data_IF_892728324344
#
_entry.id   IF_892728324344
#
_cell.length_a   1.000
_cell.length_b   1.000
_cell.length_c   1.000
_cell.angle_alpha   90.00
_cell.angle_beta   90.00
_cell.angle_gamma   90.00
#
_symmetry.space_group_name_H-M   'P 1'
#
loop_
_entity.id
_entity.type
_entity.pdbx_description
1 polymer ?
#
# COMPACT_ATOMS: atom_id res chain seq x y z
N UNK A 1 -21.71 -7.69 -2.10
CA UNK A 1 -20.89 -6.63 -0.74
C UNK A 1 -20.50 -5.55 -1.00
N UNK A 2 -21.46 -4.36 -0.09
CA UNK A 2 -20.93 -2.73 -0.39
C UNK A 2 -20.15 -2.28 0.93
N UNK A 3 -19.23 -1.67 0.54
CA UNK A 3 -18.15 -1.29 1.68
C UNK A 3 -18.43 0.26 1.52
N UNK A 4 -18.38 0.76 2.92
CA UNK A 4 -17.91 2.01 3.02
C UNK A 4 -16.69 2.71 3.12
N UNK A 5 -15.64 3.24 2.74
CA UNK A 5 -13.79 3.27 3.20
C UNK A 5 -13.97 5.31 3.31
N UNK A 6 -13.74 5.62 4.40
CA UNK A 6 -13.19 6.93 4.21
C UNK A 6 -12.05 7.32 3.99
N UNK A 7 -12.10 7.93 2.95
CA UNK A 7 -10.76 8.87 2.30
C UNK A 7 -10.14 10.04 3.06
N UNK A 8 -8.91 9.88 3.50
CA UNK A 8 -8.25 11.14 3.90
C UNK A 8 -6.86 11.85 2.97
N UNK A 9 -6.93 12.85 3.53
CA UNK A 9 -5.37 13.39 2.82
C UNK A 9 -4.66 13.92 3.89
N UNK A 10 -3.66 13.54 4.27
CA UNK A 10 -2.68 13.98 5.45
C UNK A 10 -2.13 15.68 4.53
N UNK A 11 -2.82 16.19 5.63
CA UNK A 11 -2.42 17.95 4.95
C UNK A 11 -1.11 18.62 6.13
N UNK A 12 -0.01 18.31 5.90
CA UNK A 12 1.25 18.59 6.98
C UNK A 12 1.18 17.94 8.41
N UNK A 13 1.15 16.69 8.00
CA UNK A 13 0.70 15.74 9.08
C UNK A 13 -0.98 15.62 10.07
N UNK A 14 -1.82 16.21 9.15
CA UNK A 14 -3.36 16.08 9.82
C UNK A 14 -4.03 15.68 8.96
N UNK A 15 -4.60 14.40 9.46
CA UNK A 15 -5.28 13.61 8.10
C UNK A 15 -7.00 14.54 7.95
N UNK A 16 -7.01 14.53 6.85
CA UNK A 16 -8.64 15.66 6.92
C UNK A 16 -9.23 14.79 6.26
N UNK A 17 -10.50 14.41 5.87
CA UNK A 17 -11.60 13.59 5.35
C UNK A 17 -11.49 14.98 4.26
N UNK A 18 -11.56 14.03 3.24
CA UNK A 18 -11.61 14.29 1.76
C UNK A 18 -13.04 13.85 1.42
N UNK A 19 -13.24 12.61 1.66
CA UNK A 19 -14.87 12.13 0.87
C UNK A 19 -14.83 10.90 1.08
N UNK A 20 -15.94 10.55 0.64
CA UNK A 20 -16.55 8.59 0.75
C UNK A 20 -16.38 7.69 -0.40
N UNK A 21 -15.98 6.75 -0.31
CA UNK A 21 -15.73 5.62 -1.53
C UNK A 21 -16.96 4.51 -0.81
N UNK A 22 -17.41 4.16 -1.68
CA UNK A 22 -18.45 3.03 -1.63
C UNK A 22 -17.68 1.75 -2.97
N UNK A 23 -17.67 0.67 -2.54
CA UNK A 23 -17.61 -0.36 -3.01
C UNK A 23 -18.55 -1.47 -3.24
N UNK A 24 -18.76 -2.22 -4.48
CA UNK A 24 -19.48 -2.60 -4.28
C UNK A 24 -18.82 -3.73 -5.49
N UNK A 25 -18.92 -5.16 -4.54
CA UNK A 25 -18.29 -6.30 -5.70
C UNK A 25 -19.83 -7.19 -5.82
N UNK A 26 -20.03 -7.26 -7.51
CA UNK A 26 -20.80 -7.99 -7.99
C UNK A 26 -20.45 -9.42 -9.07
N UNK A 27 -20.86 -10.35 -8.86
CA UNK A 27 -20.34 -11.35 -9.68
C UNK A 27 -18.58 -11.39 -9.93
N UNK A 28 -17.70 -10.85 -8.87
CA UNK A 28 -16.81 -11.23 -8.66
C UNK A 28 -15.65 -10.02 -9.40
N UNK A 29 -16.72 -9.00 -9.50
CA UNK A 29 -16.03 -7.55 -10.06
C UNK A 29 -16.71 -6.27 -8.91
N UNK A 30 -15.38 -5.79 -8.89
CA UNK A 30 -15.64 -4.24 -8.05
C UNK A 30 -15.89 -3.38 -8.95
N UNK A 31 -16.81 -2.54 -8.45
CA UNK A 31 -17.30 -1.24 -9.22
C UNK A 31 -17.05 0.18 -7.71
N UNK A 32 -16.76 1.28 -8.21
CA UNK A 32 -16.79 2.06 -7.07
C UNK A 32 -17.47 3.27 -7.29
N UNK A 33 -18.01 4.05 -6.28
CA UNK A 33 -18.26 5.52 -5.88
C UNK A 33 -17.53 6.48 -5.26
N UNK A 34 -17.70 7.69 -5.73
CA UNK A 34 -17.06 8.33 -4.22
C UNK A 34 -17.83 9.63 -4.14
N UNK A 35 -17.82 10.40 -3.52
CA UNK A 35 -18.08 11.17 -2.85
C UNK A 35 -17.36 12.23 -2.05
N UNK A 36 -16.66 13.46 -2.28
CA UNK A 36 -16.53 14.39 -1.82
C UNK A 36 -17.37 15.35 -0.13
N UNK A 37 -16.55 15.09 0.93
CA UNK A 37 -17.17 15.62 1.84
C UNK A 37 -17.16 17.37 2.08
N UNK A 38 -18.63 17.67 2.23
CA UNK A 38 -18.70 18.92 2.00
C UNK A 38 -18.05 20.24 3.13
N UNK A 39 -17.14 19.53 3.93
CA UNK A 39 -16.08 20.33 4.79
C UNK A 39 -14.77 20.60 3.71
N UNK A 40 -14.52 19.59 3.51
CA UNK A 40 -13.60 19.36 2.23
C UNK A 40 -13.69 20.13 0.59
N UNK A 41 -14.96 20.49 0.51
CA UNK A 41 -15.31 21.08 -0.91
C UNK A 41 -15.46 22.63 -0.39
N UNK A 42 -15.71 23.10 1.06
CA UNK A 42 -15.28 24.58 1.75
C UNK A 42 -14.21 24.95 1.89
N UNK A 43 -13.18 24.38 1.69
CA UNK A 43 -11.69 24.22 2.38
C UNK A 43 -11.18 25.56 0.58
N UNK A 44 -10.35 26.70 1.42
CA UNK A 44 -9.76 27.23 0.24
C UNK A 44 -8.71 26.46 -0.26
N UNK A 45 -7.97 25.73 0.17
CA UNK A 45 -6.84 24.58 -0.01
C UNK A 45 -7.49 23.28 -0.72
N UNK A 46 -8.24 23.30 -1.18
CA UNK A 46 -9.42 21.64 -1.60
C UNK A 46 -8.72 21.70 -3.03
N UNK A 47 -8.61 20.58 -3.63
CA UNK A 47 -8.12 20.54 -4.93
C UNK A 47 -9.24 19.02 -5.11
N UNK A 48 -9.10 18.61 -6.33
CA UNK A 48 -8.78 17.28 -7.11
C UNK A 48 -8.05 16.27 -7.11
N UNK A 49 -8.47 15.11 -6.37
CA UNK A 49 -7.99 14.21 -6.27
C UNK A 49 -6.97 13.53 -7.40
N UNK A 50 -8.00 13.56 -8.39
CA UNK A 50 -7.65 13.17 -10.00
C UNK A 50 -8.90 14.05 -10.85
N UNK A 51 -8.40 14.12 -12.41
CA UNK A 51 -8.78 14.55 -13.03
C UNK A 51 -10.32 14.39 -13.25
N UNK A 52 -10.27 13.26 -13.06
CA UNK A 52 -12.11 12.24 -13.23
C UNK A 52 -12.74 12.76 -12.24
N UNK A 53 -12.41 12.93 -10.90
CA UNK A 53 -12.32 13.66 -9.82
C UNK A 53 -12.56 14.98 -9.69
N UNK A 54 -12.87 15.14 -10.76
CA UNK A 54 -13.43 17.66 -10.29
C UNK A 54 -13.78 18.01 -9.24
N UNK A 55 -13.47 18.45 -7.95
CA UNK A 55 -13.74 18.68 -7.36
C UNK A 55 -15.30 19.83 -7.02
N UNK A 56 -16.49 18.66 -6.73
CA UNK A 56 -17.70 18.99 -6.69
C UNK A 56 -18.26 18.49 -6.02
N UNK A 57 -19.84 18.86 -6.17
CA UNK A 57 -21.10 18.05 -5.24
C UNK A 57 -21.14 16.77 -5.98
N UNK A 58 -21.74 16.14 -5.42
CA UNK A 58 -22.56 14.50 -5.75
C UNK A 58 -21.26 13.82 -6.03
N UNK A 59 -22.19 12.42 -6.34
CA UNK A 59 -21.10 11.21 -6.31
C UNK A 59 -20.70 10.60 -7.79
N UNK A 60 -19.20 10.84 -7.98
CA UNK A 60 -18.75 9.61 -9.25
C UNK A 60 -18.82 8.77 -8.69
N UNK A 61 -18.63 8.31 -9.97
CA UNK A 61 -19.06 6.61 -10.52
C UNK A 61 -17.87 5.97 -11.54
N UNK A 62 -17.83 4.73 -11.09
CA UNK A 62 -16.69 4.16 -12.28
C UNK A 62 -16.83 2.32 -12.28
N UNK A 63 -16.88 1.88 -13.02
CA UNK A 63 -17.48 0.87 -13.12
C UNK A 63 -15.79 -0.58 -13.30
N UNK A 64 -14.41 0.54 -12.97
CA UNK A 64 -13.58 0.03 -12.47
C UNK A 64 -13.66 -0.13 -10.71
N UNK A 65 -12.37 -1.12 -10.12
CA UNK A 65 -12.61 -1.47 -8.98
C UNK A 65 -12.38 -0.21 -7.92
N UNK A 66 -11.22 0.61 -8.57
CA UNK A 66 -11.18 2.02 -7.79
C UNK A 66 -10.71 2.85 -8.89
N UNK A 67 -11.25 4.41 -8.15
CA UNK A 67 -10.81 5.30 -8.99
C UNK A 67 -9.24 5.30 -9.20
N UNK A 68 -8.37 6.54 -9.93
CA UNK A 68 -7.34 5.94 -10.42
C UNK A 68 -6.06 7.15 -8.64
N UNK A 69 -6.76 7.89 -8.79
CA UNK A 69 -5.76 8.46 -7.35
C UNK A 69 -5.54 7.74 -6.53
N UNK A 70 -6.96 7.21 -6.23
CA UNK A 70 -7.40 6.11 -4.89
C UNK A 70 -6.28 4.82 -5.10
N UNK A 71 -6.28 4.42 -6.05
CA UNK A 71 -5.31 2.92 -6.71
C UNK A 71 -4.17 3.15 -6.69
N UNK A 72 -3.67 4.29 -6.29
CA UNK A 72 -2.51 4.09 -6.59
C UNK A 72 -1.67 4.26 -5.46
N UNK A 73 -2.88 4.35 -4.47
CA UNK A 73 -2.22 4.30 -2.68
C UNK A 73 -2.01 2.77 -2.11
N UNK A 74 -2.96 1.71 -3.34
CA UNK A 74 -2.93 0.00 -3.08
C UNK A 74 -1.33 -0.22 -3.24
N UNK A 75 -1.10 -1.50 -2.71
CA UNK A 75 -0.11 -2.10 -3.33
C UNK A 75 0.21 -3.18 -4.59
N UNK A 76 1.88 -2.72 -5.23
CA UNK A 76 1.63 -3.43 -6.55
C UNK A 76 1.97 -4.51 -6.55
N UNK A 77 2.60 -5.60 -7.26
CA UNK A 77 2.88 -7.03 -7.25
C UNK A 77 3.10 -7.51 -6.64
N UNK A 78 3.93 -6.89 -5.53
CA UNK A 78 5.02 -7.57 -4.86
C UNK A 78 4.24 -7.53 -3.61
N UNK A 79 3.42 -6.59 -3.34
CA UNK A 79 3.01 -6.16 -1.82
C UNK A 79 1.62 -7.13 -1.79
N UNK A 80 1.16 -7.50 -3.26
CA UNK A 80 -0.08 -8.21 -3.04
C UNK A 80 0.47 -9.55 -3.12
N UNK A 81 1.62 -9.83 -3.81
CA UNK A 81 1.87 -11.13 -3.07
C UNK A 81 1.93 -12.02 -1.87
N UNK A 82 2.79 -10.42 -1.00
CA UNK A 82 2.71 -10.93 0.16
C UNK A 82 1.19 -10.81 0.70
N UNK A 83 0.48 -10.01 1.06
CA UNK A 83 -0.74 -10.43 0.91
C UNK A 83 -1.36 -11.48 0.83
N UNK A 84 -1.61 -12.03 -0.34
CA UNK A 84 -2.23 -12.93 -0.63
C UNK A 84 -1.22 -14.29 0.22
N UNK A 85 -0.43 -14.51 0.41
CA UNK A 85 0.51 -15.69 0.94
C UNK A 85 0.01 -15.12 2.45
N UNK A 86 0.06 -14.23 2.74
CA UNK A 86 -0.55 -13.77 4.36
C UNK A 86 -2.15 -14.85 4.12
N UNK A 87 -2.94 -13.91 3.96
CA UNK A 87 -4.18 -14.36 3.58
C UNK A 87 -4.38 -15.77 3.63
N UNK A 88 -3.27 -16.71 2.89
CA UNK A 88 -4.24 -18.30 2.15
C UNK A 88 -3.33 -18.77 3.85
N UNK A 89 -1.79 -18.45 4.30
CA UNK A 89 -1.46 -18.78 5.65
C UNK A 89 -2.70 -18.76 7.01
N UNK A 90 -3.21 -17.16 7.38
CA UNK A 90 -3.96 -17.18 7.79
C UNK A 90 -5.03 -17.99 7.57
N UNK A 91 -6.16 -17.89 6.84
CA UNK A 91 -7.10 -19.08 6.84
C UNK A 91 -6.31 -20.59 7.04
N UNK A 92 -5.39 -20.82 6.61
CA UNK A 92 -4.99 -22.54 6.80
C UNK A 92 -5.25 -21.99 8.72
N UNK A 93 -4.39 -21.27 9.00
CA UNK A 93 -4.19 -21.83 10.86
C UNK A 93 -5.56 -21.66 11.56
N UNK A 94 -6.54 -21.16 10.71
CA UNK A 94 -7.88 -20.27 10.99
C UNK A 94 -9.16 -21.56 10.13
N UNK A 95 -8.23 -22.61 9.90
CA UNK A 95 -8.98 -24.10 9.53
C UNK A 95 -10.43 -23.27 8.65
N UNK A 96 -10.42 -22.47 7.86
CA UNK A 96 -11.10 -22.01 6.62
C UNK A 96 -10.21 -21.74 5.54
N UNK A 97 -11.33 -21.30 4.32
CA UNK A 97 -10.78 -21.39 2.83
C UNK A 97 -10.39 -19.95 3.37
N UNK A 98 -9.07 -20.00 2.45
CA UNK A 98 -8.58 -18.24 2.05
C UNK A 98 -10.09 -17.38 1.41
N UNK A 99 -9.91 -16.52 1.90
CA UNK A 99 -10.84 -15.28 0.97
C UNK A 99 -9.71 -15.27 -0.51
N UNK A 100 -10.88 -14.70 -1.18
CA UNK A 100 -10.49 -14.05 -2.13
C UNK A 100 -10.34 -12.33 -1.80
N UNK A 101 -9.10 -11.56 -2.58
CA UNK A 101 -8.97 -10.40 -1.96
C UNK A 101 -9.02 -9.93 -3.27
N UNK A 102 -10.18 -8.77 -3.24
CA UNK A 102 -10.21 -8.00 -4.31
C UNK A 102 -9.40 -6.57 -3.99
N UNK A 103 -9.18 -5.43 -4.53
CA UNK A 103 -8.75 -4.67 -5.05
C UNK A 103 -8.58 -3.48 -3.63
N UNK A 104 -9.98 -3.31 -3.24
CA UNK A 104 -10.34 -2.62 -2.12
C UNK A 104 -9.88 -3.36 -0.41
N UNK A 105 -9.68 -4.65 -0.49
CA UNK A 105 -8.90 -5.34 0.92
C UNK A 105 -7.43 -5.07 0.23
N UNK A 106 -7.13 -4.84 -0.92
CA UNK A 106 -5.69 -4.77 -1.03
C UNK A 106 -5.20 -3.41 -0.43
N UNK A 107 -6.02 -2.40 -0.69
CA UNK A 107 -5.98 -0.99 -0.40
C UNK A 107 -6.02 -0.77 1.29
N UNK A 108 -7.05 -1.69 1.97
CA UNK A 108 -7.21 -1.45 3.39
C UNK A 108 -6.07 -2.48 3.58
N UNK A 109 -5.33 -3.35 3.54
CA UNK A 109 -4.53 -4.22 4.42
C UNK A 109 -2.98 -4.03 3.96
N UNK A 110 -2.62 -2.46 3.51
CA UNK A 110 -1.12 -1.74 3.50
C UNK A 110 -1.61 -0.98 4.73
N UNK A 111 -0.12 -1.47 5.65
CA UNK A 111 -0.11 -0.30 6.33
C UNK A 111 0.27 0.77 5.93
N UNK A 112 -0.61 1.95 7.25
CA UNK A 112 -1.21 3.60 6.37
C UNK A 112 0.35 3.96 7.15
N UNK A 113 0.86 3.64 8.99
CA UNK A 113 2.94 4.66 8.27
C UNK A 113 3.05 4.50 7.57
N UNK A 114 3.56 3.02 6.85
CA UNK A 114 4.18 2.78 5.38
C UNK A 114 3.67 3.39 3.85
N UNK A 115 2.58 3.48 4.03
CA UNK A 115 1.66 3.95 2.42
C UNK A 115 2.60 5.32 1.81
N UNK A 116 2.70 4.89 0.55
CA UNK A 116 2.92 6.31 0.02
C UNK A 116 2.48 7.24 -0.57
N UNK A 117 2.72 8.13 -0.23
CA UNK A 117 1.36 9.12 -0.50
C UNK A 117 0.63 9.91 0.57
N UNK A 118 -0.14 11.01 0.21
CA UNK A 118 -1.11 11.50 0.81
C UNK A 118 -2.34 11.08 1.49
N UNK A 119 -2.83 10.10 0.61
CA UNK A 119 -4.03 9.53 1.37
C UNK A 119 -4.26 8.48 2.26
N UNK A 120 -5.17 8.83 3.23
CA UNK A 120 -5.03 7.79 3.94
C UNK A 120 -6.78 7.07 4.26
N UNK A 121 -6.28 5.46 4.93
CA UNK A 121 -7.87 5.11 5.04
C UNK A 121 -8.14 4.56 6.01
N UNK A 122 -9.51 4.55 6.25
CA UNK A 122 -10.37 3.90 7.40
C UNK A 122 -11.84 3.25 6.66
N UNK A 123 -12.05 2.05 7.57
CA UNK A 123 -13.37 1.38 7.26
C UNK A 123 -14.26 1.71 7.92
N UNK A 124 -14.56 2.41 8.85
CA UNK A 124 -15.82 3.15 9.80
C UNK A 124 -15.25 4.50 10.55
N UNK A 125 -15.65 5.20 11.18
CA UNK A 125 -15.62 6.37 11.68
C UNK A 125 -15.24 5.84 12.85
N UNK A 126 -15.62 4.97 13.22
CA UNK A 126 -14.92 4.83 15.00
C UNK A 126 -14.03 3.39 15.01
N UNK A 127 -13.20 3.22 13.28
CA UNK A 127 -11.87 2.40 13.44
C UNK A 127 -10.93 3.55 13.24
N UNK A 128 -9.85 2.55 14.09
CA UNK A 128 -8.50 3.10 13.60
C UNK A 128 -8.13 3.36 12.23
N UNK A 129 -6.91 4.45 11.77
CA UNK A 129 -7.06 4.00 10.62
C UNK A 129 -6.43 2.74 10.42
N UNK A 130 -6.56 2.55 9.70
CA UNK A 130 -6.46 0.81 9.15
C UNK A 130 -5.04 0.71 9.43
N UNK A 131 -4.33 -0.27 9.90
CA UNK A 131 -3.09 -0.35 10.35
C UNK A 131 -2.69 0.52 10.76
N UNK A 132 -2.46 0.63 12.52
CA UNK A 132 -1.99 1.32 13.35
C UNK A 132 -0.64 1.10 13.34
N UNK A 133 -0.38 2.31 13.67
CA UNK A 133 1.70 2.59 13.70
C UNK A 133 2.01 1.70 15.23
N UNK A 134 2.41 0.49 14.87
CA UNK A 134 2.98 -0.25 16.51
C UNK A 134 4.43 -0.41 16.55
N UNK A 135 4.72 0.03 17.35
CA UNK A 135 6.35 -0.04 17.70
C UNK A 135 7.16 -1.57 17.15
N UNK A 136 7.89 -0.98 16.71
CA UNK A 136 8.44 -2.16 16.12
C UNK A 136 8.20 -2.83 13.95
N UNK A 137 7.63 -2.07 14.05
CA UNK A 137 6.87 -2.67 12.81
C UNK A 137 7.79 -2.32 10.88
N UNK A 138 8.56 -1.44 11.55
CA UNK A 138 9.88 -1.08 10.30
C UNK A 138 10.86 -1.30 10.91
N UNK A 139 11.31 -2.44 10.10
CA UNK A 139 12.50 -2.78 10.83
C UNK A 139 14.14 -1.99 10.87
N UNK A 140 15.30 -1.91 11.43
CA UNK A 140 15.95 -1.11 11.43
C UNK A 140 17.03 -1.64 9.94
N UNK A 141 18.18 -0.64 9.98
CA UNK A 141 18.98 -0.92 8.73
C UNK A 141 19.61 -2.01 8.60
N UNK A 142 20.13 -2.52 9.75
CA UNK A 142 20.73 -3.63 10.70
C UNK A 142 19.86 -5.19 10.18
N UNK A 143 18.80 -5.01 9.74
CA UNK A 143 17.99 -5.75 9.30
C UNK A 143 17.99 -6.25 7.94
N UNK A 144 18.89 -5.70 7.21
CA UNK A 144 19.09 -5.87 5.76
C UNK A 144 19.04 -7.59 5.17
N UNK A 145 20.34 -8.19 5.93
CA UNK A 145 20.41 -9.54 5.60
C UNK A 145 19.49 -10.63 5.57
N UNK A 146 18.92 -10.20 6.76
CA UNK A 146 17.30 -11.21 6.85
C UNK A 146 16.34 -10.82 6.33
N UNK A 147 16.43 -9.81 6.18
CA UNK A 147 15.34 -9.19 4.88
C UNK A 147 15.28 -9.39 3.49
N UNK A 148 16.49 -9.34 3.15
CA UNK A 148 17.12 -10.23 1.45
C UNK A 148 17.04 -11.80 1.60
N UNK A 149 16.72 -12.50 2.67
CA UNK A 149 17.05 -13.71 2.93
C UNK A 149 15.67 -14.15 2.42
N UNK A 150 14.82 -13.22 3.41
CA UNK A 150 13.32 -13.63 3.71
C UNK A 150 12.90 -13.22 1.83
N UNK A 151 13.21 -12.32 1.56
CA UNK A 151 12.76 -11.89 0.03
C UNK A 151 13.37 -12.98 -0.80
N UNK A 152 14.54 -13.50 -0.89
CA UNK A 152 14.91 -14.82 -1.63
C UNK A 152 13.90 -15.18 -1.86
N UNK A 153 13.85 -16.41 -0.58
CA UNK A 153 12.61 -17.16 0.02
C UNK A 153 11.34 -17.43 -0.90
N UNK A 154 10.44 -16.00 -0.40
CA UNK A 154 9.29 -15.70 -1.09
C UNK A 154 9.31 -15.78 -3.02
N UNK A 155 10.50 -15.59 -3.21
CA UNK A 155 10.49 -15.28 -4.90
C UNK A 155 10.69 -16.88 -5.09
N UNK A 156 11.30 -18.12 -4.20
CA UNK A 156 11.52 -19.09 -4.65
C UNK A 156 10.06 -19.84 -4.37
N UNK A 157 9.55 -19.55 -3.47
CA UNK A 157 8.21 -20.05 -2.71
C UNK A 157 8.74 -20.87 -2.25
N UNK A 158 9.50 -21.18 -1.01
CA UNK A 158 10.17 -21.62 0.18
C UNK A 158 10.17 -20.73 1.58
N UNK A 159 9.06 -19.70 1.58
CA UNK A 159 9.18 -19.15 2.56
C UNK A 159 8.71 -19.62 4.22
N UNK A 160 9.40 -19.18 5.12
CA UNK A 160 8.73 -19.16 6.18
C UNK A 160 7.74 -18.75 6.92
N UNK A 161 7.16 -18.51 8.19
CA UNK A 161 6.15 -17.75 8.58
C UNK A 161 6.94 -16.38 8.83
N UNK A 162 7.91 -16.53 9.87
CA UNK A 162 8.49 -15.61 10.08
C UNK A 162 9.19 -14.61 8.72
N UNK A 163 9.16 -15.18 7.92
CA UNK A 163 9.48 -14.20 6.41
C UNK A 163 8.36 -13.57 5.88
N UNK A 164 7.29 -14.22 6.09
CA UNK A 164 6.02 -13.51 5.84
C UNK A 164 5.83 -12.68 6.88
N UNK A 165 6.18 -12.60 8.18
CA UNK A 165 5.21 -11.89 9.30
C UNK A 165 6.79 -10.69 9.41
N UNK A 166 8.10 -10.79 8.67
CA UNK A 166 8.88 -9.36 8.63
C UNK A 166 8.50 -9.03 7.22
N UNK A 167 7.96 -9.27 6.20
CA UNK A 167 7.89 -9.08 5.27
C UNK A 167 6.53 -7.96 4.92
N UNK A 168 5.59 -8.38 5.42
CA UNK A 168 4.14 -8.00 5.23
C UNK A 168 4.05 -6.30 5.73
N UNK A 169 4.47 -6.13 6.83
CA UNK A 169 4.31 -4.55 7.32
C UNK A 169 4.95 -3.55 6.31
N UNK A 170 6.63 -4.35 6.31
CA UNK A 170 7.78 -3.11 5.56
C UNK A 170 7.60 -3.45 4.07
N UNK A 171 7.31 -4.60 3.21
CA UNK A 171 7.38 -4.82 2.03
C UNK A 171 5.78 -5.06 1.08
N UNK A 172 4.58 -4.41 2.23
CA UNK A 172 3.71 -4.56 1.15
C UNK A 172 3.27 -3.69 0.71
N UNK A 173 3.69 -2.01 1.56
CA UNK A 173 2.77 -0.84 1.36
C UNK A 173 3.81 -0.10 0.01
N UNK A 174 4.64 -0.50 -0.64
CA UNK A 174 5.49 0.06 -1.47
C UNK A 174 4.96 -0.75 -2.92
N UNK A 175 4.96 0.41 -3.89
CA UNK A 175 4.56 0.05 -5.13
C UNK A 175 5.73 -0.60 -5.64
N UNK A 176 5.36 -0.81 -7.19
CA UNK A 176 6.39 -1.52 -8.14
C UNK A 176 6.39 -2.87 -7.48
N UNK A 177 6.86 -3.89 -8.90
CA UNK A 177 6.93 -5.41 -8.79
C UNK A 177 8.11 -6.20 -8.04
N UNK A 178 8.84 -5.57 -7.79
CA UNK A 178 10.16 -6.33 -7.48
C UNK A 178 10.29 -6.29 -5.83
N UNK A 179 11.27 -7.27 -5.39
CA UNK A 179 11.48 -7.26 -3.99
C UNK A 179 11.64 -5.70 -3.29
N UNK A 180 10.89 -5.42 -2.17
CA UNK A 180 11.70 -4.41 -1.47
C UNK A 180 10.79 -4.30 0.40
N UNK A 181 11.35 -3.72 0.37
CA UNK A 181 10.86 -3.29 2.22
C UNK A 181 11.11 -1.64 2.54
N UNK A 182 10.65 -1.33 3.22
CA UNK A 182 10.70 -0.16 4.47
C UNK A 182 11.54 -0.65 5.38
N UNK A 183 12.43 0.57 5.70
CA UNK A 183 13.83 0.43 6.50
C UNK A 183 13.95 1.49 7.25
N UNK A 184 14.02 1.82 8.41
CA UNK A 184 14.31 2.96 9.35
C UNK A 184 16.11 2.94 9.19
N UNK A 185 16.85 4.02 8.22
CA UNK A 185 17.92 4.31 8.48
C UNK A 185 18.57 5.00 9.60
N UNK A 186 19.98 5.05 9.94
CA UNK A 186 20.63 5.47 11.04
C UNK A 186 20.48 6.79 11.25
N UNK A 187 19.77 7.59 11.00
CA UNK A 187 18.98 9.16 10.92
C UNK A 187 17.39 9.06 11.74
N UNK A 188 17.09 7.53 11.70
CA UNK A 188 15.38 7.65 11.89
C UNK A 188 14.86 7.42 10.97
N UNK A 189 15.13 8.08 9.84
CA UNK A 189 14.52 7.98 8.48
C UNK A 189 13.76 7.40 8.04
N UNK A 190 12.82 7.22 6.83
CA UNK A 190 12.16 6.18 6.09
C UNK A 190 12.95 6.10 5.25
N UNK A 191 13.76 4.58 4.62
CA UNK A 191 14.18 4.23 3.07
C UNK A 191 13.54 3.21 2.61
N UNK A 192 13.63 3.09 1.31
CA UNK A 192 13.10 1.98 0.67
C UNK A 192 14.55 1.07 0.27
N UNK A 193 14.56 -0.19 1.13
CA UNK A 193 15.58 -1.38 0.35
C UNK A 193 15.16 -2.38 -0.76
N UNK A 194 15.84 -1.59 -1.60
CA UNK A 194 15.51 -2.86 -3.11
C UNK A 194 16.31 -4.04 -3.25
N UNK A 195 15.73 -4.89 -3.44
CA UNK A 195 16.41 -6.33 -3.34
C UNK A 195 17.07 -6.61 -4.48
N UNK A 196 17.69 -7.54 -5.18
CA UNK A 196 17.77 -8.34 -6.49
C UNK A 196 16.72 -9.17 -6.57
N UNK A 197 16.29 -9.65 -7.56
CA UNK A 197 15.28 -10.83 -8.01
C UNK A 197 16.39 -12.04 -8.37
N UNK A 198 15.58 -13.13 -8.44
CA UNK A 198 16.22 -14.39 -8.53
C UNK A 198 16.57 -14.91 -9.81
N UNK A 199 15.20 -13.99 -11.09
CA UNK A 199 16.05 -14.15 -12.12
C UNK A 199 16.27 -12.51 -13.15
N UNK A 200 17.22 -12.19 -12.45
CA UNK A 200 17.82 -11.15 -13.02
C UNK A 200 18.85 -11.23 -13.59
N UNK A 201 19.10 -11.20 -14.90
CA UNK A 201 19.90 -11.49 -16.50
C UNK A 201 21.03 -10.33 -16.23
N UNK A 202 21.26 -9.13 -15.19
CA UNK A 202 22.30 -8.35 -15.02
C UNK A 202 21.66 -7.95 -13.34
N UNK A 203 22.49 -7.23 -12.53
CA UNK A 203 22.48 -6.67 -11.44
C UNK A 203 21.82 -4.93 -11.55
N UNK A 204 20.71 -5.24 -11.60
CA UNK A 204 19.50 -4.16 -11.80
C UNK A 204 19.80 -3.82 -10.47
N UNK A 205 19.89 -3.75 -9.52
CA UNK A 205 20.28 -2.78 -7.66
C UNK A 205 21.84 -2.09 -8.06
N UNK A 206 22.78 -2.32 -8.64
CA UNK A 206 23.84 -2.08 -8.93
C UNK A 206 23.31 -0.66 -9.83
N UNK A 207 23.07 -1.13 -11.14
CA UNK A 207 22.14 -0.69 -12.20
C UNK A 207 21.43 0.72 -11.59
N UNK A 208 20.24 0.69 -11.18
CA UNK A 208 19.74 1.50 -10.72
C UNK A 208 20.51 2.56 -9.71
N UNK A 209 21.54 2.07 -8.97
CA UNK A 209 22.42 2.98 -8.07
C UNK A 209 23.15 3.64 -8.73
N UNK A 210 23.92 3.22 -9.70
CA UNK A 210 24.23 4.23 -11.17
C UNK A 210 23.65 5.01 -11.61
N UNK A 211 22.58 4.69 -12.17
CA UNK A 211 21.44 5.94 -12.72
C UNK A 211 21.45 6.81 -12.18
N UNK A 212 20.85 6.94 -10.81
CA UNK A 212 20.83 7.63 -9.49
C UNK A 212 21.73 8.80 -9.02
N UNK A 213 23.23 7.65 -9.18
CA UNK A 213 24.38 8.86 -8.95
C UNK A 213 24.37 9.64 -9.90
N UNK A 214 24.31 8.90 -11.13
CA UNK A 214 24.60 9.80 -12.65
C UNK A 214 23.30 10.89 -13.01
N UNK A 215 21.95 10.90 -12.35
CA UNK A 215 21.23 12.10 -12.44
C UNK A 215 21.40 12.81 -11.15
N UNK A 216 22.27 12.30 -10.21
CA UNK A 216 22.51 13.47 -9.02
C UNK A 216 23.43 14.23 -9.65
N UNK A 217 24.46 13.70 -10.47
CA UNK A 217 25.87 14.40 -11.04
C UNK A 217 25.07 16.13 -12.26
N UNK A 218 23.84 15.42 -13.22
CA UNK A 218 23.17 15.93 -13.92
C UNK A 218 22.61 17.08 -13.32
N UNK A 219 21.97 17.29 -11.96
CA UNK A 219 21.08 18.40 -11.66
C UNK A 219 19.76 17.74 -11.94
#
# INVERSE_FOLDING_TARGET
MEREILVHADMEGTPILVGRLWVRVRNGRESASFEYDRAWLRRPDRYSLEPALASGPGAFHTRKALFGAIGDSAPDRWGRVLLRRAEIRRARMEQRAPRTLFESDFLLLVDDELRVGALRFQADRDDSFLAEPRPGRVPPLVELGPLLSACNRVTRRDELDEDLRLLIGPGSSLGGARPKAAIRDRDGGLAIAKFPHANDDRDVVLWEAVALALAKKAG
#
